data_IF_906101857530
#
_entry.id   IF_906101857530
#
_cell.length_a   1.000
_cell.length_b   1.000
_cell.length_c   1.000
_cell.angle_alpha   90.00
_cell.angle_beta   90.00
_cell.angle_gamma   90.00
#
_symmetry.space_group_name_H-M   'P 1'
#
loop_
_entity.id
_entity.type
_entity.pdbx_description
1 polymer ?
#
# COMPACT_ATOMS: atom_id res chain seq x y z
N UNK A 1 -19.00 -30.29 -23.18
CA UNK A 1 -19.09 -29.06 -22.40
C UNK A 1 -18.60 -29.23 -20.92
N UNK A 2 -17.71 -28.91 -20.31
CA UNK A 2 -17.75 -29.00 -18.86
C UNK A 2 -16.86 -28.41 -18.65
N UNK A 3 -17.04 -26.81 -18.54
CA UNK A 3 -16.06 -25.78 -17.72
C UNK A 3 -15.92 -26.43 -16.03
N UNK A 4 -14.30 -26.63 -15.79
CA UNK A 4 -14.17 -26.45 -14.08
C UNK A 4 -14.26 -25.31 -14.12
N UNK A 5 -14.95 -24.33 -13.53
CA UNK A 5 -14.42 -23.13 -12.85
C UNK A 5 -14.12 -23.45 -11.06
N UNK A 6 -13.03 -23.47 -11.32
CA UNK A 6 -11.96 -23.48 -9.96
C UNK A 6 -11.95 -22.25 -9.31
N UNK A 7 -12.55 -22.27 -8.11
CA UNK A 7 -12.59 -21.07 -7.20
C UNK A 7 -11.47 -21.14 -6.37
N UNK A 8 -10.22 -20.69 -6.72
CA UNK A 8 -8.88 -20.60 -5.77
C UNK A 8 -9.68 -20.17 -4.58
N UNK A 9 -9.80 -20.57 -3.39
CA UNK A 9 -9.30 -20.09 -2.17
C UNK A 9 -8.23 -19.71 -1.88
N UNK A 10 -7.92 -18.38 -1.79
CA UNK A 10 -6.66 -17.51 -1.81
C UNK A 10 -5.87 -17.70 -0.71
N UNK A 11 -4.81 -18.06 -0.46
CA UNK A 11 -4.22 -18.60 0.59
C UNK A 11 -3.39 -17.36 1.61
N UNK A 12 -4.10 -17.47 2.97
CA UNK A 12 -3.67 -16.29 3.70
C UNK A 12 -2.49 -15.49 3.31
N UNK A 13 -1.44 -15.59 2.72
CA UNK A 13 -0.13 -15.60 1.36
C UNK A 13 -0.39 -14.36 1.03
N UNK A 14 -1.79 -13.68 0.45
CA UNK A 14 -2.08 -13.24 -0.50
C UNK A 14 -2.88 -12.19 0.22
N UNK A 15 -3.14 -12.52 1.62
CA UNK A 15 -3.55 -11.14 1.71
C UNK A 15 -2.98 -10.06 2.84
N UNK A 16 -3.01 -8.64 2.61
CA UNK A 16 -2.69 -7.39 2.86
C UNK A 16 -3.52 -6.89 4.39
N UNK A 17 -3.54 -6.68 5.41
CA UNK A 17 -4.59 -6.60 6.59
C UNK A 17 -4.29 -5.37 6.85
N UNK A 18 -4.61 -4.27 6.81
CA UNK A 18 -4.43 -2.81 7.31
C UNK A 18 -5.97 -2.64 8.74
N UNK A 19 -5.44 -2.57 9.73
CA UNK A 19 -6.24 -2.28 10.96
C UNK A 19 -5.59 -0.85 11.10
N UNK A 20 -6.89 0.19 10.44
CA UNK A 20 -6.57 1.97 11.10
C UNK A 20 -7.36 1.98 11.71
N UNK A 21 -6.95 2.80 13.24
CA UNK A 21 -7.83 3.19 14.23
C UNK A 21 -8.82 2.08 14.54
N UNK A 22 -10.09 2.11 13.91
CA UNK A 22 -11.43 0.99 13.81
C UNK A 22 -11.86 0.50 12.66
N UNK A 23 -10.95 0.67 11.69
CA UNK A 23 -11.21 0.26 10.06
C UNK A 23 -10.43 -1.04 10.06
N UNK A 24 -11.15 -1.91 9.15
CA UNK A 24 -10.01 -2.97 9.11
C UNK A 24 -10.19 -2.95 7.71
N UNK A 25 -9.42 -2.98 6.52
CA UNK A 25 -9.16 -2.91 5.36
C UNK A 25 -8.64 -4.53 5.17
N UNK A 26 -9.31 -5.89 4.50
CA UNK A 26 -8.37 -6.92 4.47
C UNK A 26 -8.85 -6.60 2.84
N UNK A 27 -7.40 -6.57 1.79
CA UNK A 27 -7.09 -6.90 1.04
C UNK A 27 -6.43 -7.81 0.32
N UNK A 28 -6.92 -8.22 -0.93
CA UNK A 28 -6.04 -9.42 -1.69
C UNK A 28 -5.43 -8.96 -2.62
N UNK A 29 -4.32 -9.10 -2.71
CA UNK A 29 -3.06 -9.17 -3.17
C UNK A 29 -2.87 -10.67 -3.90
N UNK A 30 -2.64 -10.37 -5.25
CA UNK A 30 -2.29 -11.34 -5.99
C UNK A 30 -1.30 -10.96 -7.10
N UNK A 31 -0.64 -11.81 -8.26
CA UNK A 31 0.09 -11.14 -8.78
C UNK A 31 -0.34 -10.14 -9.86
N UNK A 32 -1.87 -10.25 -9.80
CA UNK A 32 -2.20 -9.51 -11.12
C UNK A 32 -2.94 -8.42 -10.81
N UNK A 33 -3.81 -8.34 -9.63
CA UNK A 33 -4.78 -7.51 -8.99
C UNK A 33 -4.20 -7.29 -7.58
N UNK A 34 -4.89 -6.15 -6.80
CA UNK A 34 -5.08 -6.11 -5.54
C UNK A 34 -6.71 -5.85 -5.39
N UNK A 35 -6.99 -6.18 -4.67
CA UNK A 35 -8.87 -6.64 -4.58
C UNK A 35 -8.92 -6.65 -2.90
N UNK A 36 -10.34 -5.68 -2.78
CA UNK A 36 -10.69 -5.68 -1.51
C UNK A 36 -12.12 -4.47 -1.57
N UNK A 37 -12.82 -4.19 -0.17
CA UNK A 37 -14.64 -3.92 -0.36
C UNK A 37 -14.27 -2.74 -1.04
N UNK A 38 -13.04 -2.14 -0.84
CA UNK A 38 -12.87 -0.62 -1.60
C UNK A 38 -11.46 -0.60 -2.67
N UNK A 39 -11.27 -1.77 -2.77
CA UNK A 39 -10.16 -1.90 -3.59
C UNK A 39 -10.43 -2.56 -4.84
N UNK A 40 -10.18 -2.18 -5.97
CA UNK A 40 -10.11 -2.70 -6.87
C UNK A 40 -8.97 -1.95 -8.37
N UNK A 41 -8.13 -2.68 -7.92
CA UNK A 41 -6.45 -2.51 -8.58
C UNK A 41 -6.12 -3.67 -9.49
N UNK A 42 -6.16 -3.68 -10.65
CA UNK A 42 -5.16 -4.45 -11.47
C UNK A 42 -3.89 -4.02 -11.55
N UNK A 43 -2.89 -5.32 -11.62
CA UNK A 43 -1.38 -5.16 -11.62
C UNK A 43 -0.60 -5.39 -12.93
N UNK A 44 -0.04 -4.49 -13.44
CA UNK A 44 0.79 -5.02 -14.95
C UNK A 44 2.48 -4.38 -14.95
N UNK A 45 2.90 -5.07 -15.36
CA UNK A 45 4.39 -4.51 -15.06
C UNK A 45 4.46 -3.02 -16.12
N UNK A 46 4.97 -2.36 -14.97
CA UNK A 46 5.21 -1.04 -15.31
C UNK A 46 3.74 0.07 -14.89
N UNK A 47 2.80 -0.26 -14.66
CA UNK A 47 1.59 -0.01 -14.38
C UNK A 47 0.44 -0.55 -13.24
N UNK A 48 0.08 0.56 -12.66
CA UNK A 48 -1.51 0.10 -11.59
C UNK A 48 -2.43 0.90 -12.19
N UNK A 49 -3.83 0.47 -12.04
CA UNK A 49 -4.80 1.02 -13.03
C UNK A 49 -5.87 0.47 -12.09
N UNK A 50 -7.20 1.05 -11.90
CA UNK A 50 -8.24 0.79 -11.25
C UNK A 50 -9.47 1.81 -10.55
N UNK A 51 -9.30 1.27 -9.13
CA UNK A 51 -10.11 2.45 -8.67
C UNK A 51 -9.83 2.28 -6.96
N UNK A 52 -9.76 3.16 -6.24
CA UNK A 52 -9.92 2.62 -4.53
C UNK A 52 -10.98 3.77 -4.25
N UNK A 53 -11.76 3.14 -3.28
CA UNK A 53 -13.18 3.52 -3.15
C UNK A 53 -13.78 3.88 -4.72
N UNK A 54 -14.43 5.02 -5.07
CA UNK A 54 -14.74 5.39 -5.53
C UNK A 54 -13.66 6.27 -6.43
N UNK A 55 -12.78 6.41 -6.38
CA UNK A 55 -11.39 7.37 -6.95
C UNK A 55 -10.69 6.74 -7.87
N UNK A 56 -10.63 7.02 -9.16
CA UNK A 56 -9.91 6.19 -10.45
C UNK A 56 -8.45 6.32 -10.17
N UNK A 57 -7.41 5.49 -10.27
CA UNK A 57 -5.98 4.98 -10.11
C UNK A 57 -5.65 4.67 -11.52
N UNK A 58 -4.57 5.44 -11.97
CA UNK A 58 -3.86 5.59 -13.44
C UNK A 58 -2.20 5.63 -12.67
N UNK A 59 -0.91 4.85 -12.29
CA UNK A 59 -0.43 5.12 -12.23
C UNK A 59 1.22 4.27 -13.37
N UNK A 60 1.76 4.81 -13.32
CA UNK A 60 2.91 4.54 -14.10
C UNK A 60 4.39 4.48 -12.99
N UNK A 61 4.70 2.94 -12.92
CA UNK A 61 5.78 2.49 -11.93
C UNK A 61 7.32 2.65 -12.97
N UNK A 62 8.10 3.73 -13.14
CA UNK A 62 9.18 3.73 -13.69
C UNK A 62 10.64 3.57 -12.60
N UNK A 63 11.34 3.61 -13.21
CA UNK A 63 12.93 3.46 -12.73
C UNK A 63 13.22 4.57 -11.16
N UNK A 64 12.51 4.13 -9.89
CA UNK A 64 12.81 5.62 -9.35
C UNK A 64 11.78 6.49 -8.90
N UNK A 65 10.45 6.01 -10.14
CA UNK A 65 9.82 7.01 -9.80
C UNK A 65 8.14 6.35 -10.35
N UNK A 66 7.50 7.17 -9.60
CA UNK A 66 5.69 7.00 -10.13
C UNK A 66 4.92 8.22 -10.27
N UNK A 67 4.45 8.23 -11.47
CA UNK A 67 3.62 8.68 -11.88
C UNK A 67 2.71 8.85 -12.40
N UNK A 68 1.54 9.65 -12.77
CA UNK A 68 -0.07 9.58 -12.94
C UNK A 68 -1.17 9.95 -12.49
N UNK A 69 -2.49 9.40 -12.18
CA UNK A 69 -3.44 10.02 -11.14
C UNK A 69 -3.85 9.21 -10.40
N UNK A 70 -4.25 10.05 -9.17
CA UNK A 70 -5.48 9.69 -8.55
C UNK A 70 -6.40 10.44 -8.73
N UNK A 71 -7.66 9.62 -9.41
CA UNK A 71 -8.72 10.66 -9.59
C UNK A 71 -8.48 12.25 -10.17
N UNK A 72 -9.15 13.13 -10.30
CA UNK A 72 -8.20 14.24 -10.78
C UNK A 72 -7.05 15.03 -10.45
N UNK A 73 -6.44 14.11 -9.12
CA UNK A 73 -5.08 14.96 -8.55
C UNK A 73 -3.84 13.90 -9.01
N UNK A 74 -2.67 14.45 -9.43
CA UNK A 74 -1.62 14.34 -10.12
C UNK A 74 -0.74 13.65 -9.34
N UNK A 75 -0.17 12.49 -8.94
CA UNK A 75 0.90 12.03 -8.31
C UNK A 75 2.31 11.62 -9.21
N UNK A 76 3.29 12.30 -8.31
CA UNK A 76 4.91 12.00 -8.55
C UNK A 76 5.42 12.15 -7.56
N UNK A 77 6.28 10.78 -7.33
CA UNK A 77 7.15 10.63 -6.44
C UNK A 77 8.04 10.36 -6.84
N UNK A 78 9.13 10.21 -6.36
CA UNK A 78 10.98 9.87 -6.29
C UNK A 78 10.50 8.85 -5.17
N UNK A 79 11.21 7.40 -5.49
CA UNK A 79 11.00 6.45 -4.86
C UNK A 79 12.39 5.85 -5.15
N UNK A 80 13.34 5.66 -3.92
CA UNK A 80 14.96 4.88 -3.76
C UNK A 80 14.84 3.87 -2.78
N UNK A 81 15.95 2.82 -3.29
CA UNK A 81 15.75 1.55 -2.26
C UNK A 81 17.12 2.23 -1.73
N UNK A 82 17.01 2.41 -0.42
CA UNK A 82 18.30 2.23 0.73
C UNK A 82 19.04 1.34 0.97
N UNK A 83 19.87 0.55 1.03
CA UNK A 83 19.56 -0.82 1.40
C UNK A 83 18.75 -1.47 1.33
N UNK A 84 17.98 -2.29 2.45
CA UNK A 84 16.94 -2.80 2.69
C UNK A 84 15.34 -1.95 2.95
N UNK A 85 15.50 -0.54 2.89
CA UNK A 85 14.87 0.43 2.72
C UNK A 85 14.16 1.12 1.62
N UNK A 86 12.79 1.08 1.61
CA UNK A 86 12.32 1.72 0.65
C UNK A 86 12.19 3.50 1.05
N UNK A 87 12.16 3.97 0.09
CA UNK A 87 12.37 5.82 0.82
C UNK A 87 11.47 6.26 -0.59
N UNK A 88 10.22 6.64 -0.10
CA UNK A 88 9.49 7.28 -1.30
C UNK A 88 9.27 8.86 -0.98
N UNK A 89 8.99 9.86 -1.77
CA UNK A 89 8.95 11.19 -0.99
C UNK A 89 8.30 11.93 -2.42
N UNK A 90 7.21 13.07 -2.40
CA UNK A 90 6.84 13.77 -3.39
C UNK A 90 5.26 13.79 -3.30
N UNK A 91 4.13 14.08 -4.42
CA UNK A 91 3.11 14.22 -4.23
C UNK A 91 2.03 13.33 -4.49
N UNK A 92 1.36 12.87 -3.88
CA UNK A 92 0.29 11.40 -3.79
C UNK A 92 -1.15 11.98 -3.49
N UNK A 93 -1.96 11.91 -4.75
CA UNK A 93 -3.68 12.18 -4.61
C UNK A 93 -3.59 13.66 -4.10
N UNK A 94 -2.62 14.70 -4.77
CA UNK A 94 -2.47 16.03 -3.96
C UNK A 94 -1.95 16.80 -2.83
N UNK A 95 -2.07 15.26 -2.28
CA UNK A 95 -1.04 15.81 -0.85
C UNK A 95 0.53 15.07 -0.87
N UNK A 96 1.14 16.26 -0.09
CA UNK A 96 2.63 16.22 0.15
C UNK A 96 2.88 14.45 1.21
N UNK A 97 3.72 14.27 0.74
CA UNK A 97 4.04 12.57 1.45
C UNK A 97 5.49 11.98 1.39
N UNK A 98 5.96 11.47 2.59
CA UNK A 98 6.91 11.24 2.54
C UNK A 98 7.00 9.36 3.31
N UNK A 99 7.65 8.83 2.64
CA UNK A 99 7.26 7.25 3.32
C UNK A 99 9.04 6.72 3.45
N UNK A 100 8.84 6.14 4.69
CA UNK A 100 10.55 4.68 4.78
C UNK A 100 9.68 3.65 5.14
N UNK A 101 9.87 2.43 4.22
CA UNK A 101 9.76 1.30 4.74
C UNK A 101 10.76 0.57 4.88
N UNK A 102 10.90 0.05 5.72
CA UNK A 102 12.49 -1.33 6.58
C UNK A 102 11.58 -2.27 6.95
N UNK A 103 12.48 -3.16 7.20
CA UNK A 103 12.04 -4.11 7.95
C UNK A 103 11.94 -4.39 9.42
N UNK A 104 12.50 -3.00 9.81
CA UNK A 104 11.99 -2.62 11.61
C UNK A 104 10.99 -1.73 11.98
N UNK A 105 10.88 -0.94 11.07
CA UNK A 105 10.09 0.32 10.84
C UNK A 105 9.08 0.38 9.75
N UNK A 106 7.89 1.17 10.19
CA UNK A 106 7.37 1.83 8.56
C UNK A 106 6.93 3.73 9.35
N UNK A 107 8.07 4.57 8.46
CA UNK A 107 6.91 5.66 8.75
C UNK A 107 6.61 6.06 7.49
N UNK A 108 4.92 6.57 7.55
CA UNK A 108 4.63 7.18 6.84
C UNK A 108 4.14 8.53 6.87
N UNK A 109 4.43 9.87 6.61
CA UNK A 109 3.72 10.55 6.50
C UNK A 109 2.55 11.58 5.41
N UNK A 110 1.59 11.49 5.89
CA UNK A 110 0.83 12.00 4.77
C UNK A 110 0.16 13.37 5.49
N UNK A 111 -0.33 14.31 4.38
CA UNK A 111 -0.71 15.70 5.19
C UNK A 111 -0.02 15.97 6.52
N UNK A 112 -0.84 15.80 6.98
CA UNK A 112 -1.13 16.56 9.03
C UNK A 112 -0.74 15.26 9.59
N UNK A 113 -0.90 13.63 9.01
CA UNK A 113 -1.17 12.60 9.88
C UNK A 113 0.54 11.91 9.60
N UNK A 114 0.82 11.42 10.97
CA UNK A 114 2.08 10.61 10.81
C UNK A 114 2.12 9.48 11.15
N UNK A 115 2.19 8.19 10.56
CA UNK A 115 2.28 6.89 10.57
C UNK A 115 3.94 6.30 11.44
N UNK A 116 3.67 5.89 12.71
CA UNK A 116 4.93 6.11 13.20
C UNK A 116 5.05 4.29 13.64
N UNK A 117 5.36 2.88 12.33
CA UNK A 117 4.84 1.62 13.03
C UNK A 117 6.08 0.88 13.53
N UNK A 118 6.17 0.41 14.19
CA UNK A 118 7.02 -0.90 14.45
C UNK A 118 6.98 -2.43 14.04
N UNK A 119 7.78 -3.06 13.68
CA UNK A 119 8.02 -4.13 13.13
C UNK A 119 7.85 -4.58 14.47
N UNK A 120 6.73 -5.80 14.31
CA UNK A 120 5.99 -6.74 15.15
C UNK A 120 6.82 -8.22 14.56
N UNK A 121 6.78 -8.43 13.02
CA UNK A 121 7.34 -9.69 12.85
C UNK A 121 8.30 -8.50 11.24
N UNK A 122 10.02 -8.57 11.39
CA UNK A 122 10.07 -8.09 10.30
C UNK A 122 9.62 -7.93 8.89
N UNK A 123 9.93 -7.07 8.44
CA UNK A 123 9.13 -6.77 6.85
C UNK A 123 7.78 -7.24 6.68
N UNK A 124 7.21 -7.42 7.51
CA UNK A 124 5.73 -8.29 7.85
C UNK A 124 5.06 -7.45 8.36
N UNK A 125 4.87 -7.71 9.22
CA UNK A 125 3.63 -7.27 10.55
C UNK A 125 4.14 -5.48 11.32
N UNK A 126 3.52 -5.10 11.43
CA UNK A 126 4.36 -3.20 11.98
C UNK A 126 2.52 -2.91 12.45
N UNK A 127 3.46 -2.54 13.58
CA UNK A 127 2.24 -1.73 14.58
C UNK A 127 2.75 -0.31 15.26
N UNK A 128 1.86 0.58 15.49
CA UNK A 128 2.15 1.55 15.91
C UNK A 128 0.97 2.64 16.21
N UNK A 129 1.20 3.95 16.72
CA UNK A 129 0.84 5.17 16.95
C UNK A 129 0.30 5.92 15.30
N UNK A 130 -0.86 6.40 14.98
CA UNK A 130 -0.88 7.41 13.72
C UNK A 130 -1.61 8.56 14.99
N UNK A 131 -0.36 10.26 14.29
CA UNK A 131 -0.31 11.09 15.06
C UNK A 131 -1.85 12.00 15.54
N UNK A 132 -2.72 11.56 14.47
CA UNK A 132 -3.73 12.60 14.17
C UNK A 132 -4.93 11.88 14.93
N UNK A 133 -5.23 10.76 15.46
CA UNK A 133 -6.12 10.11 16.26
C UNK A 133 -5.89 10.26 17.97
N UNK A 134 -6.94 10.69 18.53
CA UNK A 134 -6.78 9.95 19.85
C UNK A 134 -6.22 9.67 20.56
N UNK A 135 -5.68 9.57 21.90
CA UNK A 135 -4.50 8.87 22.62
C UNK A 135 -5.76 7.29 22.91
N UNK A 136 -6.34 7.15 22.61
CA UNK A 136 -7.44 6.06 23.04
C UNK A 136 -7.57 5.32 21.65
N UNK A 137 -7.24 5.57 20.55
CA UNK A 137 -7.38 4.92 19.64
C UNK A 137 -6.72 4.21 19.33
N UNK A 138 -6.88 2.74 19.11
CA UNK A 138 -6.26 1.59 19.06
C UNK A 138 -5.46 1.82 17.71
N UNK A 139 -3.89 1.05 18.33
CA UNK A 139 -2.91 1.28 17.22
C UNK A 139 -3.26 0.75 16.42
N UNK A 140 -2.66 1.24 14.95
CA UNK A 140 -2.13 0.79 13.59
C UNK A 140 -1.71 -0.70 13.60
N UNK A 141 -2.43 -1.27 13.03
CA UNK A 141 -1.42 -2.65 12.40
C UNK A 141 -1.62 -2.65 10.80
N UNK A 142 -0.44 -2.72 10.84
CA UNK A 142 -0.47 -3.73 9.18
C UNK A 142 0.23 -5.03 8.74
N UNK A 143 -0.30 -5.90 8.27
CA UNK A 143 0.17 -7.34 7.97
C UNK A 143 0.54 -6.84 5.90
N UNK A 144 1.72 -7.09 5.56
CA UNK A 144 2.40 -7.59 4.06
C UNK A 144 2.50 -8.82 4.19
N UNK A 145 1.65 -8.93 2.73
CA UNK A 145 1.70 -10.54 2.26
C UNK A 145 3.18 -10.67 1.29
N UNK A 146 3.32 -11.75 0.90
CA UNK A 146 4.88 -12.00 0.18
C UNK A 146 4.75 -11.65 -1.27
N UNK A 147 3.57 -10.99 -1.93
CA UNK A 147 3.65 -11.13 -2.88
C UNK A 147 3.60 -9.26 -3.43
N UNK A 148 3.73 -8.74 -1.77
CA UNK A 148 3.68 -7.48 -1.76
C UNK A 148 5.61 -6.97 -1.13
N UNK A 149 6.08 -8.01 -0.86
CA UNK A 149 7.13 -8.03 -0.31
C UNK A 149 8.44 -8.40 -1.76
N UNK A 150 7.38 -9.20 -2.47
CA UNK A 150 8.39 -9.78 -3.76
C UNK A 150 8.09 -8.42 -4.62
N UNK A 151 7.55 -7.50 -4.86
CA UNK A 151 6.83 -5.84 -5.61
C UNK A 151 7.70 -5.15 -5.77
N UNK A 152 7.98 -4.40 -6.74
CA UNK A 152 9.22 -3.06 -7.04
C UNK A 152 8.89 -2.51 -5.93
N UNK A 153 9.94 -1.57 -5.33
CA UNK A 153 9.71 -0.55 -4.37
C UNK A 153 8.79 0.47 -4.84
N UNK A 154 8.65 0.66 -6.19
CA UNK A 154 7.99 1.48 -6.54
C UNK A 154 6.49 1.50 -6.27
N UNK A 155 6.12 0.04 -7.01
CA UNK A 155 4.68 -0.74 -6.06
C UNK A 155 4.33 -0.74 -4.88
N UNK A 156 5.38 -1.10 -3.72
CA UNK A 156 5.33 -1.45 -2.77
C UNK A 156 4.77 0.12 -1.97
N UNK A 157 5.41 1.28 -2.63
CA UNK A 157 5.26 2.71 -2.30
C UNK A 157 3.78 3.56 -2.75
N UNK A 158 3.54 2.75 -3.80
CA UNK A 158 2.34 3.08 -4.56
C UNK A 158 0.72 2.39 -3.55
N UNK A 159 1.08 1.11 -3.20
CA UNK A 159 0.43 0.49 -2.58
C UNK A 159 -0.26 0.85 -1.48
N UNK A 160 1.08 1.07 -0.16
CA UNK A 160 0.80 1.80 0.49
C UNK A 160 0.44 2.86 0.27
N UNK A 161 0.20 4.07 0.12
CA UNK A 161 -0.30 5.34 0.16
C UNK A 161 -1.27 4.63 -0.66
N UNK A 162 -1.85 4.20 -1.47
CA UNK A 162 -3.51 3.97 -1.60
C UNK A 162 -4.00 3.77 -0.54
N UNK A 163 -3.68 2.60 0.37
CA UNK A 163 -4.68 2.13 1.49
C UNK A 163 -4.25 2.99 2.86
N UNK A 164 -3.56 3.89 2.55
CA UNK A 164 -3.77 4.69 4.07
C UNK A 164 -4.10 6.35 4.24
#
# INVERSE_FOLDING_TARGET
>A
LAGVGGAFAGSEQDEVSFNIARTQFNLRMTADNVTGQAFQVSRTPGELRGRVADVPVALRLEDEKVKGKLGSSVVNLDVKKDGDAVKAKGGFGGRPVTLTLSPREMTVYVHDCTYRLKAKEPGRTYEGPRSCDPSLTPPTEIKLPDAFLAASPEEQASLLLLAL
#
